data_IF_539165016997
#
_entry.id   IF_539165016997
#
_cell.length_a   1.000
_cell.length_b   1.000
_cell.length_c   1.000
_cell.angle_alpha   90.00
_cell.angle_beta   90.00
_cell.angle_gamma   90.00
#
_symmetry.space_group_name_H-M   'P 1'
#
loop_
_entity.id
_entity.type
_entity.pdbx_description
1 polymer ?
#
# COMPACT_ATOMS: atom_id res chain seq x y z
N UNK A 1 7.42 -9.21 13.23
CA UNK A 1 8.19 -9.66 12.21
C UNK A 1 7.94 -10.26 11.45
N UNK A 2 8.15 -9.54 10.29
CA UNK A 2 7.52 -10.01 8.93
C UNK A 2 8.47 -11.74 8.67
N UNK A 3 8.26 -12.89 8.75
CA UNK A 3 9.02 -13.82 8.41
C UNK A 3 9.08 -14.00 6.50
N UNK A 4 10.73 -14.29 6.32
CA UNK A 4 10.65 -14.14 4.51
C UNK A 4 10.00 -15.90 4.28
N UNK A 5 9.30 -15.89 3.12
CA UNK A 5 8.90 -17.22 2.33
C UNK A 5 9.74 -18.73 3.12
N UNK A 6 10.61 -18.13 3.28
CA UNK A 6 11.69 -19.74 3.83
C UNK A 6 11.40 -19.64 5.38
N UNK A 7 10.30 -18.78 5.84
CA UNK A 7 10.63 -19.11 7.36
C UNK A 7 11.75 -18.03 8.02
N UNK A 8 12.88 -17.41 7.36
CA UNK A 8 13.69 -16.74 7.64
C UNK A 8 13.57 -15.32 8.15
N UNK A 9 13.22 -14.85 9.15
CA UNK A 9 13.83 -13.00 9.38
C UNK A 9 14.06 -12.37 8.08
N UNK A 10 13.85 -11.68 7.45
CA UNK A 10 15.05 -11.13 6.68
C UNK A 10 15.88 -10.17 7.67
N UNK A 11 17.09 -10.68 7.13
CA UNK A 11 18.31 -10.09 7.95
C UNK A 11 18.57 -8.63 8.33
N UNK A 12 18.70 -8.13 9.56
CA UNK A 12 18.10 -6.85 9.77
C UNK A 12 19.11 -5.89 8.48
N UNK A 13 20.30 -6.25 8.07
CA UNK A 13 20.95 -5.44 7.31
C UNK A 13 20.36 -5.50 5.70
N UNK A 14 19.64 -6.52 5.48
CA UNK A 14 18.95 -6.54 4.23
C UNK A 14 17.93 -5.87 4.29
N UNK A 15 17.31 -5.69 5.40
CA UNK A 15 15.83 -4.77 5.70
C UNK A 15 16.56 -3.51 5.71
N UNK A 16 17.00 -2.84 6.59
CA UNK A 16 17.98 -1.54 6.40
C UNK A 16 18.46 -1.43 4.91
N UNK A 17 19.56 -2.16 4.67
CA UNK A 17 19.77 -1.92 3.15
C UNK A 17 18.46 -1.26 1.85
N UNK A 18 17.57 -2.22 2.04
CA UNK A 18 16.39 -2.26 1.65
C UNK A 18 15.35 -0.45 1.83
N UNK A 19 15.34 -0.29 2.87
CA UNK A 19 14.93 0.76 3.62
C UNK A 19 15.47 2.62 3.42
N UNK A 20 16.91 2.08 2.75
CA UNK A 20 17.51 2.73 2.37
C UNK A 20 18.25 3.60 1.32
N UNK A 21 17.36 2.80 0.16
CA UNK A 21 17.62 2.49 -0.95
C UNK A 21 16.63 4.31 -1.32
N UNK A 22 16.32 5.08 -0.96
CA UNK A 22 15.58 6.26 -1.49
C UNK A 22 16.03 7.17 -0.42
N UNK A 23 16.78 7.94 -1.05
CA UNK A 23 16.98 9.25 0.06
C UNK A 23 16.63 10.40 0.57
N UNK A 24 14.83 10.09 0.01
CA UNK A 24 13.66 11.29 -0.02
C UNK A 24 12.66 10.50 0.52
N UNK A 25 12.80 8.83 1.36
CA UNK A 25 11.85 8.63 2.21
C UNK A 25 12.46 8.21 3.84
N UNK A 26 12.32 8.25 5.23
CA UNK A 26 12.62 7.90 6.05
C UNK A 26 11.25 6.63 6.69
N UNK A 27 11.42 6.05 7.58
CA UNK A 27 10.92 5.27 8.12
C UNK A 27 11.27 6.17 9.76
N UNK A 28 9.20 6.34 10.34
CA UNK A 28 9.10 7.06 11.91
C UNK A 28 8.19 6.70 12.34
N UNK A 29 8.01 6.65 13.67
CA UNK A 29 6.86 6.54 14.10
C UNK A 29 5.31 6.97 13.58
N UNK A 30 4.15 6.26 12.83
CA UNK A 30 3.12 6.98 12.67
C UNK A 30 2.28 6.80 13.65
N UNK A 31 2.34 7.18 15.20
CA UNK A 31 1.36 6.94 16.39
C UNK A 31 0.74 5.51 16.69
N UNK A 32 -0.65 5.42 16.35
CA UNK A 32 -1.60 4.21 16.62
C UNK A 32 -1.55 3.18 15.34
N UNK A 33 -0.99 3.79 14.24
CA UNK A 33 -0.52 3.16 13.04
C UNK A 33 0.45 1.69 13.51
N UNK A 34 1.69 2.48 14.39
CA UNK A 34 2.80 1.97 14.32
C UNK A 34 3.67 2.58 13.68
N UNK A 35 4.87 1.71 12.28
CA UNK A 35 5.91 2.62 11.60
C UNK A 35 5.35 2.64 10.20
N UNK A 36 5.64 4.32 9.78
CA UNK A 36 5.21 4.48 8.68
C UNK A 36 5.90 5.66 7.69
N UNK A 37 5.99 5.51 6.63
CA UNK A 37 7.10 5.80 5.60
C UNK A 37 6.69 7.68 5.40
N UNK A 38 7.63 8.81 5.43
CA UNK A 38 7.68 9.58 4.90
C UNK A 38 8.11 10.37 4.60
N UNK A 39 7.93 11.33 3.70
CA UNK A 39 8.81 12.76 2.38
C UNK A 39 9.77 13.24 3.28
N UNK A 40 11.10 13.35 3.49
CA UNK A 40 12.57 14.07 3.61
C UNK A 40 11.75 15.49 3.04
N UNK A 41 11.49 15.45 2.16
CA UNK A 41 11.34 17.06 0.95
C UNK A 41 9.82 16.80 0.68
N UNK A 42 9.52 18.38 0.21
CA UNK A 42 8.02 18.87 -0.25
C UNK A 42 7.94 17.70 -1.55
N UNK A 43 6.99 17.57 -2.10
CA UNK A 43 6.37 17.58 -3.35
C UNK A 43 5.05 17.40 -3.55
N UNK A 44 5.11 17.26 -4.74
CA UNK A 44 4.02 18.08 -5.76
C UNK A 44 2.63 16.61 -6.35
N UNK A 45 1.79 17.24 -6.24
CA UNK A 45 0.43 16.62 -6.54
C UNK A 45 1.38 16.00 -7.97
N UNK A 46 1.37 14.74 -8.31
CA UNK A 46 1.22 14.14 -9.45
C UNK A 46 2.95 13.77 -9.74
N UNK A 47 3.85 13.90 -8.76
CA UNK A 47 5.12 12.88 -8.48
C UNK A 47 5.42 11.74 -8.13
N UNK A 48 6.00 11.01 -8.87
CA UNK A 48 6.44 9.70 -8.79
C UNK A 48 6.93 9.63 -7.23
N UNK A 49 6.78 8.89 -6.38
CA UNK A 49 7.50 8.54 -4.95
C UNK A 49 8.77 7.37 -5.04
N UNK A 50 7.88 6.32 -5.49
CA UNK A 50 8.80 5.28 -5.71
C UNK A 50 8.13 4.22 -6.72
N UNK A 51 9.19 3.41 -7.30
CA UNK A 51 8.27 2.77 -8.62
C UNK A 51 9.03 1.16 -8.58
N UNK A 52 8.47 0.62 -9.08
CA UNK A 52 8.43 -1.02 -9.45
C UNK A 52 8.15 -1.96 -10.71
N UNK A 53 9.08 -0.76 -11.67
CA UNK A 53 8.77 -1.09 -13.06
C UNK A 53 9.69 -1.99 -13.72
N UNK A 54 10.71 -3.18 -13.19
CA UNK A 54 11.03 -4.47 -13.63
C UNK A 54 10.16 -5.85 -13.61
N UNK A 55 9.09 -5.38 -13.30
CA UNK A 55 7.85 -6.37 -12.83
C UNK A 55 8.04 -7.64 -11.89
N UNK A 56 8.90 -7.14 -11.01
CA UNK A 56 9.22 -7.66 -9.99
C UNK A 56 8.31 -8.25 -9.07
N UNK A 57 7.15 -7.17 -8.89
CA UNK A 57 6.33 -7.24 -8.05
C UNK A 57 5.16 -8.51 -8.70
N UNK A 58 4.64 -9.00 -10.28
CA UNK A 58 4.39 -9.94 -10.49
C UNK A 58 4.83 -11.27 -10.51
N UNK A 59 6.47 -11.69 -10.29
CA UNK A 59 7.06 -12.86 -10.03
C UNK A 59 6.78 -12.84 -8.49
N UNK A 60 6.82 -11.98 -7.59
CA UNK A 60 6.96 -12.51 -5.93
C UNK A 60 5.31 -12.64 -5.64
N UNK A 61 3.86 -12.41 -6.66
CA UNK A 61 2.75 -12.29 -6.42
C UNK A 61 2.45 -13.78 -6.22
N UNK A 62 1.53 -14.39 -5.19
CA UNK A 62 1.30 -15.63 -4.75
C UNK A 62 0.12 -15.50 -4.77
N UNK A 63 -0.57 -16.81 -4.84
CA UNK A 63 -1.96 -17.13 -4.77
C UNK A 63 -2.52 -17.22 -3.37
N UNK A 64 -3.33 -16.68 -2.76
CA UNK A 64 -3.63 -16.62 -1.24
C UNK A 64 -3.45 -17.59 -0.48
N UNK A 65 -3.55 -18.89 -1.12
CA UNK A 65 -3.63 -20.38 -0.39
C UNK A 65 -2.28 -20.25 0.16
N UNK A 66 -1.56 -20.30 -1.30
CA UNK A 66 0.24 -20.23 -0.76
C UNK A 66 0.93 -19.56 -0.38
N UNK A 67 -0.08 -17.95 0.25
CA UNK A 67 0.82 -17.05 1.11
C UNK A 67 0.37 -17.21 2.59
N UNK A 68 -0.33 -17.78 2.61
CA UNK A 68 -1.31 -18.33 4.09
C UNK A 68 -0.49 -19.61 4.27
N UNK A 69 -0.64 -20.21 3.43
CA UNK A 69 0.30 -21.62 3.95
C UNK A 69 2.18 -21.56 4.50
N UNK A 70 2.40 -19.67 3.68
CA UNK A 70 3.49 -19.76 4.78
C UNK A 70 3.66 -19.11 5.80
N UNK A 71 2.51 -18.76 6.37
CA UNK A 71 2.60 -17.97 7.34
C UNK A 71 2.16 -16.66 7.37
N UNK A 72 1.88 -15.77 6.07
CA UNK A 72 1.27 -14.48 6.01
C UNK A 72 -0.29 -14.40 6.70
N UNK A 73 -0.23 -12.70 7.43
CA UNK A 73 -1.16 -12.59 7.42
C UNK A 73 -2.46 -11.87 6.45
N UNK A 74 -3.74 -12.45 5.69
CA UNK A 74 -4.20 -11.89 4.87
C UNK A 74 -4.22 -10.37 5.27
N UNK A 75 -4.93 -10.03 6.26
CA UNK A 75 -5.40 -8.77 6.79
C UNK A 75 -4.53 -7.35 6.94
N UNK A 76 -3.33 -8.05 7.63
CA UNK A 76 -1.94 -6.96 8.00
C UNK A 76 -0.73 -7.01 7.28
N UNK A 77 -0.96 -8.10 6.55
CA UNK A 77 0.90 -8.10 5.67
C UNK A 77 0.88 -8.15 4.21
N UNK A 78 -0.34 -8.90 3.80
CA UNK A 78 -1.00 -9.10 1.87
C UNK A 78 -1.23 -7.86 1.19
N UNK A 79 -0.53 -7.24 0.42
CA UNK A 79 -0.69 -6.46 -0.37
C UNK A 79 -1.71 -7.00 -1.48
N UNK A 80 -3.16 -7.10 -1.90
CA UNK A 80 -3.71 -7.74 -2.96
C UNK A 80 -2.97 -6.92 -4.23
N UNK A 81 -2.81 -7.59 -5.01
CA UNK A 81 -2.44 -7.41 -6.32
C UNK A 81 -3.45 -7.93 -7.52
N UNK A 82 -3.93 -8.92 -7.31
CA UNK A 82 -5.04 -9.33 -8.31
C UNK A 82 -6.44 -10.00 -7.97
N UNK A 83 -6.96 -10.57 -8.19
CA UNK A 83 -8.12 -11.45 -7.34
C UNK A 83 -7.76 -12.48 -6.70
N UNK A 84 -6.73 -13.57 -6.65
CA UNK A 84 -6.35 -14.42 -6.13
C UNK A 84 -4.72 -14.14 -5.98
N UNK A 85 -3.90 -12.93 -5.67
CA UNK A 85 -2.73 -12.67 -6.31
C UNK A 85 -2.17 -11.94 -5.20
N UNK A 86 -1.10 -12.44 -4.51
CA UNK A 86 -1.07 -11.36 -3.19
C UNK A 86 0.54 -11.36 -3.02
N UNK A 87 0.92 -9.85 -2.76
CA UNK A 87 2.78 -9.40 -2.56
C UNK A 87 2.17 -10.04 -0.80
N UNK A 88 3.39 -10.53 -0.78
CA UNK A 88 3.86 -11.09 1.18
C UNK A 88 4.91 -9.57 0.95
N UNK A 89 5.06 -9.07 2.63
CA UNK A 89 6.49 -7.95 2.71
C UNK A 89 7.88 -8.62 2.16
N UNK A 90 8.42 -7.80 2.11
CA UNK A 90 10.01 -8.03 1.77
C UNK A 90 10.67 -6.82 2.32
N UNK A 91 9.96 -6.55 3.29
CA UNK A 91 11.37 -5.41 4.13
C UNK A 91 11.64 -3.61 3.30
N UNK A 92 10.82 -3.38 2.59
CA UNK A 92 11.23 -2.31 1.96
C UNK A 92 10.04 -1.26 1.92
N UNK A 93 10.15 0.34 1.61
CA UNK A 93 9.28 0.97 1.67
C UNK A 93 7.92 0.65 1.96
N UNK A 94 7.41 0.24 0.49
CA UNK A 94 5.98 0.00 0.13
C UNK A 94 5.34 -1.14 1.63
N UNK A 95 6.39 -2.05 2.21
CA UNK A 95 5.65 -2.63 3.39
C UNK A 95 4.72 -1.78 4.38
N UNK A 96 5.56 -0.85 4.37
CA UNK A 96 5.32 0.31 5.84
C UNK A 96 4.37 1.33 5.59
N UNK A 97 3.68 1.24 4.06
CA UNK A 97 2.58 2.45 3.45
C UNK A 97 1.15 2.14 4.47
N UNK A 98 0.94 3.09 5.44
CA UNK A 98 -0.37 2.87 5.92
C UNK A 98 -1.53 3.50 5.30
N UNK A 99 -2.36 3.16 5.84
CA UNK A 99 -4.12 3.50 5.46
C UNK A 99 -4.45 4.84 5.85
N UNK A 100 -4.88 5.73 5.16
CA UNK A 100 -5.77 6.89 5.43
C UNK A 100 -6.57 7.29 4.16
N UNK A 101 -7.98 7.89 5.22
CA UNK A 101 -9.35 8.13 4.75
C UNK A 101 -9.24 9.33 3.55
N UNK A 102 -7.69 10.10 4.12
CA UNK A 102 -7.46 11.10 2.90
C UNK A 102 -6.08 10.59 3.09
N UNK A 103 -5.70 10.35 1.78
CA UNK A 103 -4.33 9.61 1.65
C UNK A 103 -3.83 10.94 0.99
N UNK A 104 -2.16 10.83 0.99
CA UNK A 104 -1.18 11.50 0.46
C UNK A 104 -0.81 11.02 -1.08
N UNK A 105 -1.21 9.89 -1.29
CA UNK A 105 -0.57 9.39 -2.57
C UNK A 105 -1.37 7.77 -2.82
N UNK A 106 -1.45 7.16 -3.96
CA UNK A 106 -1.73 5.79 -4.14
C UNK A 106 -0.97 5.25 -5.05
N UNK A 107 -1.36 4.07 -5.37
CA UNK A 107 -0.14 3.24 -5.97
C UNK A 107 -1.33 3.29 -7.74
N UNK A 108 -0.20 3.34 -8.65
CA UNK A 108 -0.74 3.04 -9.87
C UNK A 108 -0.07 1.64 -10.66
N UNK A 109 -0.92 0.66 -10.79
CA UNK A 109 -0.46 -0.69 -10.49
C UNK A 109 -0.68 -0.95 -13.01
N UNK A 110 0.39 -1.16 -13.29
CA UNK A 110 0.19 -1.65 -14.59
C UNK A 110 0.77 -2.98 -14.82
N UNK A 111 0.82 -3.74 -15.94
CA UNK A 111 1.24 -4.92 -16.29
C UNK A 111 2.77 -4.84 -16.06
N UNK A 112 3.55 -3.77 -16.55
CA UNK A 112 5.02 -3.73 -16.27
C UNK A 112 5.68 -3.16 -14.83
N UNK A 113 4.42 -3.52 -13.66
CA UNK A 113 4.79 -2.91 -12.59
C UNK A 113 4.25 -2.01 -11.32
N UNK A 114 4.73 -1.12 -10.79
CA UNK A 114 3.93 -0.35 -9.74
C UNK A 114 4.42 1.13 -9.95
N UNK A 115 3.51 1.84 -9.20
CA UNK A 115 4.34 3.32 -9.06
C UNK A 115 3.47 3.91 -7.97
N UNK A 116 4.13 4.66 -6.77
CA UNK A 116 3.59 5.46 -6.16
C UNK A 116 3.32 6.93 -6.68
N UNK A 117 2.42 7.54 -6.56
CA UNK A 117 2.31 8.75 -6.76
C UNK A 117 1.95 9.58 -5.49
N UNK A 118 2.30 10.72 -5.53
CA UNK A 118 1.53 11.93 -4.48
C UNK A 118 0.09 12.25 -5.35
N UNK A 119 -1.34 12.43 -4.54
CA UNK A 119 -2.17 12.68 -4.97
C UNK A 119 -2.49 13.94 -4.87
N UNK A 120 -1.85 14.57 -3.79
CA UNK A 120 -1.72 16.06 -3.18
C UNK A 120 -0.32 16.70 -2.87
N UNK A 121 -0.26 17.92 -3.09
CA UNK A 121 1.35 18.55 -2.54
C UNK A 121 1.10 18.14 -0.99
N UNK A 122 2.48 17.60 -0.77
CA UNK A 122 2.95 17.51 0.33
C UNK A 122 4.34 17.97 0.75
N UNK A 123 4.32 18.40 1.93
CA UNK A 123 5.66 18.79 3.19
C UNK A 123 6.67 18.03 3.44
N UNK A 124 7.37 18.36 3.74
CA UNK A 124 8.56 17.64 4.16
C UNK A 124 8.07 16.96 5.74
N UNK A 125 8.04 15.75 6.02
CA UNK A 125 7.70 15.18 7.44
C UNK A 125 6.10 14.76 6.63
N UNK A 126 5.33 14.94 5.73
CA UNK A 126 4.17 14.01 5.66
C UNK A 126 4.26 12.81 5.76
N UNK A 127 3.65 12.47 5.75
CA UNK A 127 3.38 10.60 5.89
C UNK A 127 2.91 9.97 4.71
N UNK A 128 3.32 9.17 3.78
CA UNK A 128 3.23 8.75 2.77
C UNK A 128 1.84 7.62 3.23
N UNK A 129 0.69 7.54 2.76
CA UNK A 129 -0.34 7.07 3.04
C UNK A 129 -1.48 7.01 2.15
N UNK A 130 -2.02 5.73 1.33
CA UNK A 130 -2.67 5.38 0.28
C UNK A 130 -4.33 4.70 0.91
N UNK A 131 -5.22 4.94 0.48
CA UNK A 131 -6.58 4.73 0.61
C UNK A 131 -6.61 2.58 -0.01
N UNK A 132 -6.53 1.80 1.21
CA UNK A 132 -6.49 0.21 1.22
C UNK A 132 -7.71 0.07 0.68
N UNK A 133 -9.13 0.65 0.57
CA UNK A 133 -10.08 0.25 -0.44
C UNK A 133 -9.72 0.22 -1.61
N UNK A 134 -8.77 1.24 -1.87
CA UNK A 134 -8.34 0.99 -3.90
C UNK A 134 -7.72 -0.02 -3.98
N UNK A 135 -7.43 -1.34 -3.09
CA UNK A 135 -7.11 -2.83 -3.37
C UNK A 135 -7.72 -3.62 -2.76
N UNK A 136 -8.78 -3.37 -1.96
CA UNK A 136 -9.98 -4.31 -1.13
C UNK A 136 -10.98 -4.83 -2.21
N UNK A 137 -10.77 -6.31 -2.30
CA UNK A 137 -11.84 -6.58 -3.09
C UNK A 137 -13.10 -7.60 -2.24
N UNK A 138 -12.92 -7.85 -0.82
CA UNK A 138 -13.67 -8.64 -0.03
C UNK A 138 -14.58 -8.04 1.06
N UNK A 139 -15.70 -8.10 0.93
CA UNK A 139 -16.21 -7.34 2.20
C UNK A 139 -15.93 -8.43 3.42
N UNK A 140 -15.25 -9.33 3.69
CA UNK A 140 -14.94 -10.17 5.11
C UNK A 140 -13.27 -9.28 5.67
N UNK A 141 -13.01 -8.28 5.02
CA UNK A 141 -11.75 -7.83 5.23
C UNK A 141 -12.13 -6.48 5.63
N UNK A 142 -13.35 -6.37 6.21
CA UNK A 142 -13.27 -4.97 6.80
C UNK A 142 -12.24 -5.04 8.21
N UNK A 143 -11.58 -3.51 8.40
CA UNK A 143 -10.70 -3.29 9.56
C UNK A 143 -10.99 -2.17 10.08
N UNK A 144 -10.68 -1.63 11.45
CA UNK A 144 -11.04 -0.25 12.14
C UNK A 144 -10.21 0.30 11.66
N UNK A 145 -10.32 1.65 11.02
CA UNK A 145 -9.91 2.95 10.61
C UNK A 145 -8.54 3.37 12.01
N UNK A 146 -7.42 3.76 11.81
CA UNK A 146 -6.91 4.42 12.86
C UNK A 146 -6.52 5.56 12.29
N UNK A 147 -6.77 6.08 11.16
CA UNK A 147 -5.94 7.07 10.39
C UNK A 147 -6.19 8.52 11.05
N UNK A 148 -6.39 8.45 12.19
CA UNK A 148 -6.85 9.97 12.79
C UNK A 148 -7.36 11.19 11.78
N UNK A 149 -7.40 11.36 10.56
CA UNK A 149 -8.10 12.13 9.59
C UNK A 149 -9.17 12.90 10.10
N UNK A 150 -9.80 14.05 9.89
CA UNK A 150 -11.12 15.05 10.05
C UNK A 150 -11.82 14.36 9.34
N UNK A 151 -11.85 13.54 7.72
CA UNK A 151 -13.03 12.70 7.61
C UNK A 151 -12.69 11.09 7.28
N UNK A 152 -12.31 11.00 8.33
CA UNK A 152 -12.15 9.41 9.00
C UNK A 152 -13.41 8.86 9.00
N UNK A 153 -13.55 7.19 7.79
CA UNK A 153 -14.97 6.74 7.96
C UNK A 153 -14.60 5.62 8.99
N UNK A 154 -14.41 6.03 9.65
CA UNK A 154 -14.22 4.32 10.64
C UNK A 154 -13.80 3.46 10.75
N UNK A 155 -14.01 2.77 9.65
CA UNK A 155 -13.99 1.65 9.05
C UNK A 155 -13.64 1.54 7.37
N UNK A 156 -12.33 0.82 7.21
CA UNK A 156 -11.39 0.55 5.53
C UNK A 156 -12.14 -1.00 5.47
N UNK A 157 -12.85 -0.55 4.19
CA UNK A 157 -13.85 -1.73 3.63
C UNK A 157 -13.21 -1.50 1.83
N UNK A 158 -14.10 -2.81 1.02
CA UNK A 158 -14.23 -2.62 -0.20
C UNK A 158 -14.16 -1.82 -1.03
N UNK A 159 -13.46 -1.57 -2.44
CA UNK A 159 -13.93 -0.22 -2.97
C UNK A 159 -15.28 0.63 -3.28
N UNK A 160 -16.43 -0.35 -3.43
CA UNK A 160 -17.77 -0.41 -3.39
C UNK A 160 -18.25 0.42 -2.43
N UNK A 161 -17.98 0.45 -1.25
CA UNK A 161 -18.45 1.12 -0.14
C UNK A 161 -17.68 1.96 -0.09
N UNK A 162 -17.09 3.20 -0.73
CA UNK A 162 -16.62 3.90 -0.72
C UNK A 162 -17.89 5.21 -1.48
N UNK A 163 -17.51 6.53 -0.81
CA UNK A 163 -18.52 7.32 -1.56
C UNK A 163 -18.48 7.71 -2.94
N UNK A 164 -19.28 7.70 -3.52
CA UNK A 164 -19.28 7.60 -4.85
C UNK A 164 -18.13 9.06 -5.43
N UNK A 165 -18.04 9.88 -4.86
CA UNK A 165 -17.34 11.17 -5.03
C UNK A 165 -15.85 10.87 -5.24
N UNK A 166 -15.58 9.76 -3.85
CA UNK A 166 -13.98 9.16 -3.99
C UNK A 166 -13.89 8.03 -5.00
N UNK A 167 -15.01 7.48 -5.46
CA UNK A 167 -14.64 6.05 -6.21
C UNK A 167 -14.22 6.99 -7.28
N UNK A 168 -15.47 7.87 -8.00
CA UNK A 168 -15.03 8.97 -9.22
C UNK A 168 -13.65 9.42 -9.18
N UNK A 169 -12.96 10.00 -8.14
CA UNK A 169 -11.77 10.86 -7.95
C UNK A 169 -10.56 9.28 -7.86
N UNK A 170 -10.73 8.68 -7.34
CA UNK A 170 -9.60 7.44 -7.70
C UNK A 170 -9.52 7.04 -9.29
N UNK A 171 -10.51 6.89 -9.65
CA UNK A 171 -10.57 6.22 -11.07
C UNK A 171 -9.84 7.28 -11.82
N UNK A 172 -9.89 8.66 -12.01
CA UNK A 172 -9.33 9.43 -12.32
C UNK A 172 -8.06 9.66 -12.24
N UNK A 173 -7.44 9.10 -10.99
CA UNK A 173 -5.92 9.40 -10.23
C UNK A 173 -5.39 8.36 -11.25
N UNK A 174 -6.30 6.90 -11.52
CA UNK A 174 -5.63 5.80 -11.76
C UNK A 174 -5.20 4.74 -10.96
N UNK A 175 -5.18 5.37 -9.32
CA UNK A 175 -4.93 4.53 -8.18
C UNK A 175 -5.96 3.63 -7.65
N UNK A 176 -6.67 3.20 -8.24
CA UNK A 176 -7.60 1.74 -7.93
C UNK A 176 -7.13 0.70 -8.86
N UNK A 177 -6.82 -0.60 -8.10
CA UNK A 177 -5.93 -1.41 -8.56
C UNK A 177 -6.86 -2.24 -9.91
N UNK A 178 -6.52 -3.16 -10.93
CA UNK A 178 -7.54 -3.33 -12.04
C UNK A 178 -7.77 -4.44 -11.78
N UNK A 179 -8.07 -5.04 -10.32
CA UNK A 179 -8.79 -6.22 -10.16
C UNK A 179 -10.25 -5.46 -9.29
N UNK A 180 -9.91 -4.40 -8.73
CA UNK A 180 -11.16 -3.89 -8.16
C UNK A 180 -11.67 -3.20 -9.24
N UNK A 181 -11.30 -2.89 -10.68
CA UNK A 181 -12.05 -2.03 -11.27
C UNK A 181 -12.54 -3.10 -12.34
N UNK A 182 -12.43 -4.41 -12.40
CA UNK A 182 -12.42 -5.82 -13.43
C UNK A 182 -13.53 -5.75 -12.34
N UNK A 183 -13.88 -6.28 -10.63
CA UNK A 183 -15.06 -6.79 -10.33
C UNK A 183 -16.18 -5.51 -10.12
N UNK A 184 -16.02 -4.68 -10.41
CA UNK A 184 -16.73 -3.54 -10.56
C UNK A 184 -17.82 -3.08 -12.02
N UNK A 185 -17.01 -4.01 -12.97
CA UNK A 185 -17.71 -4.16 -14.48
C UNK A 185 -19.05 -4.96 -14.60
#
# INVERSE_FOLDING_TARGET
MPASPDGAVLEPRRRLALLTACPYLFVGDAGPKGQGVFTARPRRAGEILLVDEDGSLWRRALPLAAALAQGWDRRRELFQLDADLFLPPRGSFDDLFNHACDPSGGWQITPGGARFIAIRDLAAGDELTYDYSCHLLSRDEQMVCACGCADCRGTIGPFDMLPTGLQRRYRELGVVSPAVLRSAA
#
